data_IF_122453609808
#
_entry.id   IF_122453609808
#
_cell.length_a   1.000
_cell.length_b   1.000
_cell.length_c   1.000
_cell.angle_alpha   90.00
_cell.angle_beta   90.00
_cell.angle_gamma   90.00
#
_symmetry.space_group_name_H-M   'P 1'
#
loop_
_entity.id
_entity.type
_entity.pdbx_description
1 polymer ?
#
# COMPACT_ATOMS: atom_id res chain seq x y z
N UNK A 1 -4.87 5.76 -9.45
CA UNK A 1 -4.25 5.09 -9.94
C UNK A 1 -5.22 4.16 -10.28
N UNK A 2 -5.75 4.49 -11.34
CA UNK A 2 -6.38 3.99 -12.69
C UNK A 2 -5.72 3.54 -14.02
N UNK A 3 -5.99 2.55 -14.78
CA UNK A 3 -5.28 2.73 -15.95
C UNK A 3 -4.50 4.09 -17.07
N UNK A 4 -5.51 4.69 -16.85
CA UNK A 4 -5.30 6.13 -17.38
C UNK A 4 -4.38 6.92 -16.91
N UNK A 5 -3.90 6.90 -15.22
CA UNK A 5 -2.48 7.18 -14.77
C UNK A 5 -1.33 6.48 -15.35
N UNK A 6 -1.43 5.40 -15.68
CA UNK A 6 -0.58 4.15 -16.29
C UNK A 6 0.20 4.72 -17.71
N UNK A 7 -0.99 4.78 -18.05
CA UNK A 7 -0.61 5.33 -19.55
C UNK A 7 -0.45 6.53 -20.07
N UNK A 8 -0.57 7.49 -19.15
CA UNK A 8 0.01 9.06 -18.86
C UNK A 8 1.29 8.71 -18.41
N UNK A 9 2.10 7.72 -17.53
CA UNK A 9 3.46 7.54 -17.34
C UNK A 9 4.22 6.74 -18.33
N UNK A 10 3.33 6.03 -18.95
CA UNK A 10 3.72 5.46 -20.24
C UNK A 10 4.20 6.73 -21.03
N UNK A 11 3.33 7.78 -21.41
CA UNK A 11 3.45 8.58 -22.60
C UNK A 11 4.35 9.50 -22.28
N UNK A 12 4.78 9.79 -20.93
CA UNK A 12 5.92 10.38 -20.45
C UNK A 12 6.64 9.72 -20.87
N UNK A 13 7.35 8.42 -20.23
CA UNK A 13 8.13 8.09 -20.84
C UNK A 13 8.91 7.70 -21.92
N UNK A 14 8.15 7.82 -22.87
CA UNK A 14 8.29 7.71 -24.33
C UNK A 14 8.91 8.97 -24.66
N UNK A 15 8.05 10.02 -24.36
CA UNK A 15 8.50 11.15 -24.78
C UNK A 15 10.68 11.80 -24.22
N UNK A 16 11.02 11.02 -23.27
CA UNK A 16 12.16 11.65 -23.06
C UNK A 16 13.10 10.61 -24.10
N UNK A 17 13.93 11.29 -24.74
CA UNK A 17 15.15 10.83 -25.92
C UNK A 17 16.38 10.71 -24.75
N UNK A 18 16.66 9.49 -24.11
CA UNK A 18 17.24 9.09 -23.93
C UNK A 18 18.04 7.65 -24.50
N UNK A 19 19.13 7.57 -24.63
CA UNK A 19 19.60 6.05 -24.92
C UNK A 19 18.97 4.65 -23.75
N UNK A 20 19.41 4.99 -22.25
CA UNK A 20 19.44 4.41 -21.08
C UNK A 20 18.09 5.07 -20.65
N UNK A 21 17.44 5.06 -20.04
CA UNK A 21 16.21 5.71 -19.22
C UNK A 21 15.36 4.54 -18.46
N UNK A 22 14.94 4.30 -17.44
CA UNK A 22 13.99 3.56 -16.47
C UNK A 22 13.29 4.17 -15.70
N UNK A 23 11.98 3.58 -15.26
CA UNK A 23 11.33 4.36 -14.15
C UNK A 23 11.56 3.96 -12.82
N UNK A 24 11.52 4.34 -12.08
CA UNK A 24 11.96 4.48 -10.48
C UNK A 24 10.86 4.76 -9.41
N UNK A 25 10.39 3.78 -8.63
CA UNK A 25 9.43 4.07 -7.45
C UNK A 25 9.69 3.28 -6.64
N UNK A 26 9.04 3.76 -5.07
CA UNK A 26 8.88 2.84 -3.98
C UNK A 26 8.04 1.81 -3.95
N UNK A 27 7.96 1.31 -2.98
CA UNK A 27 7.30 -0.21 -2.66
C UNK A 27 5.76 0.40 -2.71
N UNK A 28 5.80 1.32 -1.76
CA UNK A 28 4.42 2.24 -0.80
C UNK A 28 3.71 2.38 -2.40
N UNK A 29 4.05 3.21 -3.92
CA UNK A 29 3.45 3.73 -4.74
C UNK A 29 3.85 2.79 -5.57
N UNK A 30 4.19 1.88 -6.10
CA UNK A 30 4.06 0.47 -6.66
C UNK A 30 3.10 -0.39 -6.43
N UNK A 31 2.75 -0.49 -4.81
CA UNK A 31 1.52 -1.34 -4.49
C UNK A 31 0.27 -0.69 -5.41
N UNK A 32 -0.11 0.46 -5.92
CA UNK A 32 -1.16 1.24 -6.75
C UNK A 32 -1.25 0.53 -7.91
N UNK A 33 -0.04 -0.21 -8.63
CA UNK A 33 0.48 -0.39 -9.61
C UNK A 33 0.15 -2.06 -9.83
N UNK A 34 0.24 -2.70 -9.34
CA UNK A 34 -0.07 -4.46 -9.32
C UNK A 34 -1.16 -4.53 -9.53
N UNK A 35 -1.85 -4.30 -9.65
CA UNK A 35 -3.53 -4.61 -10.62
C UNK A 35 -3.20 -4.29 -12.39
N UNK A 36 -2.07 -3.98 -12.50
CA UNK A 36 -1.39 -3.69 -14.00
C UNK A 36 -0.59 -4.54 -14.51
N UNK A 37 0.19 -5.80 -13.44
CA UNK A 37 0.98 -6.45 -13.69
C UNK A 37 1.48 -6.58 -15.32
N UNK A 38 0.71 -7.00 -15.94
CA UNK A 38 0.72 -6.91 -17.05
C UNK A 38 1.18 -6.49 -18.20
N UNK A 39 0.80 -4.62 -18.10
CA UNK A 39 1.11 -3.84 -18.56
C UNK A 39 2.50 -2.87 -18.30
N UNK A 40 3.09 -3.58 -17.05
CA UNK A 40 4.35 -3.32 -16.85
C UNK A 40 5.16 -4.19 -16.36
N UNK A 41 5.14 -5.20 -17.61
CA UNK A 41 6.02 -6.10 -17.95
C UNK A 41 6.77 -5.59 -18.97
N UNK A 42 6.18 -4.72 -19.83
CA UNK A 42 6.58 -4.00 -21.08
C UNK A 42 7.40 -2.86 -20.37
N UNK A 43 7.54 -2.24 -19.40
CA UNK A 43 8.22 -1.06 -18.96
C UNK A 43 9.40 -2.09 -17.99
N UNK A 44 10.88 -0.89 -18.34
CA UNK A 44 11.76 -0.35 -17.38
C UNK A 44 11.88 0.11 -15.58
N UNK A 45 10.55 -0.75 -15.22
CA UNK A 45 10.39 -0.59 -13.67
C UNK A 45 10.99 -1.11 -12.60
N UNK A 46 11.76 -0.28 -11.91
CA UNK A 46 12.10 -0.38 -10.67
C UNK A 46 11.72 -0.05 -9.51
N UNK A 47 11.59 -0.48 -8.43
CA UNK A 47 10.89 -0.75 -7.50
C UNK A 47 12.25 -0.64 -6.05
N UNK A 48 12.20 0.60 -5.24
CA UNK A 48 12.83 0.36 -4.26
C UNK A 48 12.23 0.02 -3.04
N UNK A 49 12.56 -0.72 -2.20
CA UNK A 49 11.97 -1.28 -0.51
C UNK A 49 12.22 0.08 0.17
N UNK A 50 11.22 0.79 0.55
CA UNK A 50 10.95 1.32 1.64
C UNK A 50 10.57 0.62 3.07
N UNK A 51 10.93 1.63 3.79
CA UNK A 51 10.27 0.80 5.27
C UNK A 51 9.67 2.48 6.09
N UNK A 52 8.35 2.08 6.56
CA UNK A 52 7.81 3.11 7.81
C UNK A 52 8.16 3.02 9.05
N UNK A 53 8.87 3.99 9.71
CA UNK A 53 8.97 4.13 11.11
C UNK A 53 8.49 5.10 11.37
N UNK A 54 7.74 4.75 12.64
CA UNK A 54 6.98 5.30 13.86
C UNK A 54 8.10 6.73 14.45
N UNK A 55 8.02 8.30 14.04
CA UNK A 55 8.90 8.74 14.62
C UNK A 55 8.61 8.65 16.07
N UNK A 56 9.44 9.43 16.94
CA UNK A 56 9.64 9.49 18.39
C UNK A 56 9.28 8.91 19.31
N UNK A 57 9.75 7.47 18.36
CA UNK A 57 9.51 6.26 19.18
C UNK A 57 8.06 5.85 19.80
N UNK A 58 6.91 6.67 19.02
CA UNK A 58 5.74 6.18 19.30
C UNK A 58 5.18 5.07 18.40
N UNK A 59 5.88 4.29 18.54
CA UNK A 59 5.23 2.77 17.99
C UNK A 59 4.58 2.17 18.71
N UNK A 60 5.44 1.67 19.90
CA UNK A 60 4.86 1.25 20.79
C UNK A 60 3.59 1.84 21.13
N UNK A 61 3.23 3.14 21.38
CA UNK A 61 1.73 3.37 21.71
C UNK A 61 0.55 3.59 21.06
N UNK A 62 1.21 2.97 19.30
CA UNK A 62 0.25 2.90 18.06
C UNK A 62 -0.53 1.25 18.40
N UNK A 63 0.75 0.77 18.59
CA UNK A 63 0.63 -0.84 18.98
C UNK A 63 -0.65 -1.04 20.27
N UNK A 64 -0.19 -0.05 21.18
CA UNK A 64 -1.13 -0.38 22.40
C UNK A 64 -2.57 -0.36 21.91
N UNK A 65 -2.46 1.27 21.24
CA UNK A 65 -4.11 1.87 20.56
C UNK A 65 -5.02 0.95 20.34
N UNK A 66 -4.25 0.05 19.47
CA UNK A 66 -4.79 -1.04 18.24
C UNK A 66 -5.30 -2.01 19.14
N UNK A 67 -4.63 -2.67 19.92
CA UNK A 67 -4.75 -3.60 20.63
C UNK A 67 -5.93 -3.44 21.88
N UNK A 68 -5.76 -2.63 22.56
CA UNK A 68 -6.86 -1.86 23.09
C UNK A 68 -8.01 -1.61 23.30
N UNK A 69 -8.55 -1.19 20.89
CA UNK A 69 -9.42 -0.87 20.40
C UNK A 69 -9.99 -2.59 20.41
N UNK A 70 -9.24 -3.75 19.77
CA UNK A 70 -9.31 -4.58 19.10
C UNK A 70 -10.13 -5.47 21.01
N UNK A 71 -9.86 -5.50 21.72
CA UNK A 71 -10.30 -5.87 22.94
C UNK A 71 -11.43 -5.32 23.32
N UNK A 72 -11.85 -4.19 23.12
CA UNK A 72 -13.32 -3.35 23.34
C UNK A 72 -13.97 -4.06 22.48
N UNK A 73 -13.85 -3.84 21.53
CA UNK A 73 -14.39 -4.30 20.39
C UNK A 73 -14.98 -5.64 19.92
N UNK A 74 -14.27 -6.71 21.08
CA UNK A 74 -14.78 -8.04 20.83
C UNK A 74 -15.28 -7.81 22.20
N UNK A 75 -15.49 -7.17 23.37
CA UNK A 75 -16.20 -7.01 24.68
C UNK A 75 -17.36 -6.99 24.35
N UNK A 76 -17.72 -5.62 23.26
CA UNK A 76 -19.27 -5.07 22.81
C UNK A 76 -19.62 -6.16 21.81
N UNK A 77 -19.00 -6.80 20.86
CA UNK A 77 -19.44 -7.70 20.25
C UNK A 77 -19.51 -9.23 20.25
N UNK A 78 -18.52 -9.62 21.33
CA UNK A 78 -18.65 -11.03 21.94
C UNK A 78 -19.84 -11.62 22.77
N UNK A 79 -20.46 -10.20 23.76
CA UNK A 79 -21.84 -10.68 24.06
C UNK A 79 -22.85 -10.66 23.22
N UNK A 80 -23.23 -10.13 22.04
CA UNK A 80 -24.16 -10.39 21.30
C UNK A 80 -24.82 -12.21 20.97
N UNK A 81 -23.37 -12.59 20.51
CA UNK A 81 -23.46 -14.18 20.03
C UNK A 81 -24.14 -14.94 21.82
N UNK A 82 -24.18 -14.29 23.03
CA UNK A 82 -24.41 -15.27 24.29
C UNK A 82 -25.48 -15.14 24.34
N UNK A 83 -26.66 -14.21 24.05
CA UNK A 83 -28.31 -14.22 24.61
C UNK A 83 -29.41 -14.63 23.17
N UNK A 84 -28.39 -15.47 22.29
CA UNK A 84 -29.29 -16.10 21.10
C UNK A 84 -29.41 -17.50 21.04
N UNK A 85 -28.90 -17.82 22.01
CA UNK A 85 -28.38 -19.39 22.24
C UNK A 85 -29.12 -19.51 24.18
N UNK A 86 -29.95 -18.75 24.60
CA UNK A 86 -30.77 -19.20 25.96
C UNK A 86 -31.93 -19.45 26.09
#
# INVERSE_FOLDING_TARGET
FSIDDLNEVRTQFDKIQAKDKLILTTEKDAMRLVKFTEELHELPIYVVPIRHRFLFDEGEQFDQQVIQYLHQFKQQHGQETKEQTA
#
